data_IF_131702155738
#
_entry.id   IF_131702155738
#
_cell.length_a   1.000
_cell.length_b   1.000
_cell.length_c   1.000
_cell.angle_alpha   90.00
_cell.angle_beta   90.00
_cell.angle_gamma   90.00
#
_symmetry.space_group_name_H-M   'P 1'
#
loop_
_entity.id
_entity.type
_entity.pdbx_description
1 polymer ?
#
# COMPACT_ATOMS: atom_id res chain seq x y z
N UNK A 1 -33.29 -29.22 -21.57
CA UNK A 1 -33.16 -29.78 -20.62
C UNK A 1 -33.49 -29.14 -19.31
N UNK A 2 -33.63 -30.20 -18.19
CA UNK A 2 -34.10 -29.37 -17.07
C UNK A 2 -32.73 -29.09 -16.52
N UNK A 3 -32.59 -27.82 -15.86
CA UNK A 3 -31.36 -27.07 -15.51
C UNK A 3 -30.71 -28.27 -13.68
N UNK A 4 -32.10 -29.12 -13.12
CA UNK A 4 -31.33 -29.46 -11.52
C UNK A 4 -30.54 -30.95 -12.70
N UNK A 5 -31.57 -31.53 -13.69
CA UNK A 5 -30.46 -32.66 -13.65
C UNK A 5 -29.24 -32.23 -14.74
N UNK A 6 -28.95 -31.14 -15.26
CA UNK A 6 -28.00 -31.03 -16.12
C UNK A 6 -27.50 -30.66 -14.89
N UNK A 7 -27.54 -29.97 -13.56
CA UNK A 7 -26.24 -30.15 -12.56
C UNK A 7 -25.81 -31.19 -12.15
N UNK A 8 -27.10 -32.02 -11.68
CA UNK A 8 -26.45 -33.78 -11.37
C UNK A 8 -25.34 -34.10 -12.43
N UNK A 9 -25.64 -34.47 -13.82
CA UNK A 9 -24.72 -35.07 -14.63
C UNK A 9 -23.41 -34.03 -14.30
N UNK A 10 -23.69 -33.01 -14.15
CA UNK A 10 -22.09 -32.66 -14.29
C UNK A 10 -21.56 -32.03 -12.91
N UNK A 11 -22.35 -32.45 -11.92
CA UNK A 11 -21.69 -33.16 -10.24
C UNK A 11 -20.94 -34.08 -10.68
N UNK A 12 -21.49 -35.23 -11.61
CA UNK A 12 -20.58 -36.20 -11.72
C UNK A 12 -19.36 -36.27 -12.51
N UNK A 13 -19.69 -35.83 -13.68
CA UNK A 13 -18.34 -35.68 -14.43
C UNK A 13 -17.51 -34.48 -14.12
N UNK A 14 -17.36 -33.56 -13.19
CA UNK A 14 -16.30 -32.70 -12.18
C UNK A 14 -15.95 -34.06 -10.99
N UNK A 15 -16.54 -34.81 -10.19
CA UNK A 15 -16.06 -35.45 -8.94
C UNK A 15 -15.33 -36.58 -10.11
N UNK A 16 -15.54 -37.17 -11.48
CA UNK A 16 -14.81 -37.85 -12.30
C UNK A 16 -13.76 -37.23 -13.14
N UNK A 17 -13.55 -35.67 -12.99
CA UNK A 17 -12.55 -34.72 -13.96
C UNK A 17 -11.54 -35.05 -14.15
N UNK A 18 -10.44 -36.28 -13.28
CA UNK A 18 -9.19 -36.73 -13.50
C UNK A 18 -8.89 -37.64 -14.60
N UNK A 19 -10.43 -38.27 -15.00
CA UNK A 19 -10.27 -38.88 -16.92
C UNK A 19 -10.57 -38.24 -17.76
N UNK A 20 -10.63 -37.16 -17.27
CA UNK A 20 -10.79 -36.16 -18.68
C UNK A 20 -9.23 -35.98 -18.62
N UNK A 21 -8.83 -36.40 -20.39
CA UNK A 21 -7.40 -36.47 -20.60
C UNK A 21 -7.12 -35.02 -20.82
N UNK A 22 -5.59 -34.86 -21.43
CA UNK A 22 -5.51 -33.39 -21.88
C UNK A 22 -5.89 -33.13 -23.45
N UNK A 23 -6.78 -34.07 -23.43
CA UNK A 23 -7.40 -33.67 -24.79
C UNK A 23 -8.96 -33.79 -25.26
N UNK A 24 -9.81 -34.91 -24.21
CA UNK A 24 -10.93 -34.88 -24.50
C UNK A 24 -11.22 -36.40 -24.12
N UNK A 25 -12.58 -36.59 -23.57
CA UNK A 25 -13.33 -37.68 -22.79
C UNK A 25 -14.38 -38.05 -23.25
N UNK A 26 -14.02 -39.00 -24.39
CA UNK A 26 -15.37 -39.47 -25.11
C UNK A 26 -16.45 -40.80 -24.58
N UNK A 27 -17.37 -40.76 -23.90
CA UNK A 27 -18.39 -41.55 -23.48
C UNK A 27 -19.58 -42.12 -24.93
N UNK A 28 -18.67 -43.67 -25.18
CA UNK A 28 -19.94 -43.58 -26.37
C UNK A 28 -21.29 -44.19 -25.91
N UNK A 29 -21.53 -44.81 -24.67
CA UNK A 29 -23.05 -45.13 -24.68
C UNK A 29 -22.81 -45.10 -22.75
N UNK A 30 -23.20 -44.04 -22.40
CA UNK A 30 -23.15 -43.97 -20.78
C UNK A 30 -23.87 -45.15 -19.95
N UNK A 31 -25.13 -46.01 -20.55
CA UNK A 31 -25.62 -46.86 -19.89
C UNK A 31 -24.27 -47.75 -19.49
N UNK A 32 -23.20 -47.80 -19.93
CA UNK A 32 -22.20 -49.12 -19.58
C UNK A 32 -20.70 -48.29 -18.86
N UNK A 33 -21.41 -46.96 -18.51
CA UNK A 33 -20.45 -46.28 -17.38
C UNK A 33 -21.46 -46.31 -15.74
N UNK A 34 -20.51 -46.61 -14.62
CA UNK A 34 -21.04 -47.38 -13.65
C UNK A 34 -21.34 -46.30 -12.71
N UNK A 35 -20.81 -44.73 -13.33
CA UNK A 35 -20.88 -43.34 -12.89
C UNK A 35 -22.71 -42.88 -12.82
N UNK A 36 -22.88 -43.66 -13.77
CA UNK A 36 -24.70 -42.65 -14.26
C UNK A 36 -25.32 -44.02 -14.27
N UNK A 37 -25.10 -44.91 -13.01
CA UNK A 37 -26.32 -45.83 -12.56
C UNK A 37 -27.55 -45.52 -12.54
N UNK A 38 -27.39 -44.27 -11.64
CA UNK A 38 -28.69 -43.89 -10.60
C UNK A 38 -29.26 -42.53 -11.06
N UNK A 39 -28.17 -42.08 -12.12
CA UNK A 39 -28.98 -40.86 -12.44
C UNK A 39 -29.60 -41.06 -13.85
N UNK A 40 -30.66 -40.20 -14.15
CA UNK A 40 -31.51 -40.30 -15.35
C UNK A 40 -31.10 -39.58 -15.93
N UNK A 41 -30.67 -39.80 -17.23
CA UNK A 41 -29.70 -39.43 -18.31
C UNK A 41 -30.67 -38.50 -19.41
N UNK A 42 -31.97 -38.49 -19.63
CA UNK A 42 -33.14 -38.21 -19.81
C UNK A 42 -32.60 -38.63 -22.04
N UNK A 43 -32.36 -39.90 -21.92
CA UNK A 43 -32.35 -39.88 -23.32
C UNK A 43 -30.86 -40.23 -23.63
N UNK A 44 -30.07 -39.29 -23.43
CA UNK A 44 -28.95 -39.00 -23.54
C UNK A 44 -27.70 -40.11 -23.38
N UNK A 45 -27.59 -40.74 -24.83
CA UNK A 45 -26.95 -41.96 -25.38
C UNK A 45 -25.54 -42.02 -25.03
N UNK A 46 -24.35 -41.16 -25.61
CA UNK A 46 -23.07 -40.35 -25.28
C UNK A 46 -23.06 -38.92 -25.31
N UNK A 47 -21.36 -39.02 -24.75
CA UNK A 47 -20.74 -37.52 -24.27
C UNK A 47 -19.74 -37.08 -25.00
N UNK A 48 -19.28 -36.42 -25.22
CA UNK A 48 -18.23 -35.75 -25.39
C UNK A 48 -17.73 -34.53 -24.79
N UNK A 49 -16.41 -34.58 -23.77
CA UNK A 49 -16.03 -33.38 -22.84
C UNK A 49 -15.10 -33.22 -23.01
N UNK A 50 -14.22 -31.92 -23.62
CA UNK A 50 -13.04 -31.03 -24.21
C UNK A 50 -12.99 -30.16 -22.92
N UNK A 51 -11.76 -30.57 -22.88
CA UNK A 51 -11.29 -29.18 -21.67
C UNK A 51 -10.88 -28.07 -22.44
N UNK A 52 -11.23 -26.76 -21.43
CA UNK A 52 -11.09 -25.57 -22.27
C UNK A 52 -9.81 -25.08 -21.60
N UNK A 53 -8.80 -25.09 -22.38
CA UNK A 53 -7.37 -25.38 -21.57
C UNK A 53 -6.51 -23.65 -22.62
N UNK A 54 -5.90 -23.06 -21.90
CA UNK A 54 -5.12 -22.25 -22.59
C UNK A 54 -3.55 -21.78 -21.59
N UNK A 55 -2.84 -22.41 -22.65
CA UNK A 55 -1.31 -22.05 -21.57
C UNK A 55 -1.25 -23.02 -20.58
N UNK A 56 -1.25 -22.63 -19.31
CA UNK A 56 -1.50 -23.41 -17.63
C UNK A 56 -2.86 -23.18 -17.21
N UNK A 57 -3.51 -22.83 -17.75
CA UNK A 57 -4.72 -22.54 -16.88
C UNK A 57 -5.75 -22.73 -17.44
N UNK A 58 -6.62 -23.67 -16.38
CA UNK A 58 -7.94 -24.77 -16.83
C UNK A 58 -8.99 -23.70 -16.59
N UNK A 59 -9.68 -23.45 -18.09
CA UNK A 59 -10.99 -21.60 -18.35
C UNK A 59 -12.30 -22.99 -17.92
N UNK A 60 -12.32 -24.15 -17.81
CA UNK A 60 -13.48 -24.73 -18.10
C UNK A 60 -13.91 -26.27 -18.55
N UNK A 61 -14.66 -26.51 -18.88
CA UNK A 61 -14.77 -27.89 -19.87
C UNK A 61 -16.40 -27.85 -20.62
N UNK A 62 -15.85 -27.85 -22.15
CA UNK A 62 -17.52 -27.98 -22.81
C UNK A 62 -18.00 -29.29 -22.85
N UNK A 63 -18.91 -29.75 -22.66
CA UNK A 63 -19.75 -31.10 -22.84
C UNK A 63 -21.00 -31.28 -23.65
N UNK A 64 -20.35 -31.90 -24.32
CA UNK A 64 -21.81 -32.04 -25.32
C UNK A 64 -22.25 -33.58 -25.50
N UNK A 65 -23.41 -33.42 -25.64
CA UNK A 65 -24.71 -34.43 -25.57
C UNK A 65 -25.31 -34.97 -26.39
N UNK A 66 -25.14 -36.67 -26.80
CA UNK A 66 -25.94 -37.02 -28.12
C UNK A 66 -27.38 -38.31 -27.40
N UNK A 67 -27.89 -38.14 -28.30
CA UNK A 67 -28.95 -39.07 -27.96
C UNK A 67 -29.07 -40.42 -28.89
N UNK A 68 -27.94 -40.57 -29.59
CA UNK A 68 -27.64 -41.33 -30.31
C UNK A 68 -26.28 -42.19 -29.78
N UNK A 69 -25.72 -43.83 -29.91
CA UNK A 69 -24.64 -44.38 -29.16
C UNK A 69 -23.60 -44.09 -30.21
N UNK A 70 -22.57 -44.12 -29.97
CA UNK A 70 -21.20 -43.55 -31.10
C UNK A 70 -21.68 -42.16 -31.50
N UNK A 71 -22.35 -41.33 -30.80
CA UNK A 71 -22.74 -40.06 -31.94
C UNK A 71 -21.58 -39.18 -31.90
N UNK A 72 -20.70 -39.17 -31.64
CA UNK A 72 -19.64 -38.27 -31.99
C UNK A 72 -18.10 -39.41 -33.03
N UNK A 73 -18.37 -38.93 -34.33
CA UNK A 73 -17.01 -39.35 -35.21
C UNK A 73 -16.13 -38.43 -34.45
N UNK A 74 -14.60 -39.07 -35.42
CA UNK A 74 -13.79 -39.01 -34.99
C UNK A 74 -13.62 -37.27 -36.01
N UNK A 75 -13.95 -36.97 -36.84
CA UNK A 75 -13.64 -35.86 -37.79
C UNK A 75 -14.57 -34.83 -37.06
N UNK A 76 -15.46 -34.91 -36.47
CA UNK A 76 -16.68 -33.94 -35.64
C UNK A 76 -15.67 -33.62 -34.41
N UNK A 77 -15.56 -34.75 -33.62
CA UNK A 77 -14.50 -34.44 -32.74
C UNK A 77 -12.81 -33.59 -32.82
N UNK A 78 -12.26 -33.84 -33.56
CA UNK A 78 -10.96 -32.80 -34.07
C UNK A 78 -11.30 -31.58 -34.59
N UNK A 79 -12.93 -31.61 -35.26
CA UNK A 79 -13.05 -29.96 -35.40
C UNK A 79 -13.89 -29.39 -34.42
N UNK A 80 -14.26 -30.30 -33.48
CA UNK A 80 -14.80 -29.23 -32.12
C UNK A 80 -13.94 -28.93 -31.21
N UNK A 81 -12.71 -29.80 -31.37
CA UNK A 81 -11.19 -29.49 -30.54
C UNK A 81 -10.53 -28.48 -31.00
N UNK A 82 -10.32 -28.28 -32.25
CA UNK A 82 -10.06 -26.93 -32.76
C UNK A 82 -10.72 -25.46 -32.21
N UNK A 83 -12.22 -25.81 -32.51
CA UNK A 83 -12.75 -24.53 -32.18
C UNK A 83 -12.79 -24.47 -30.51
N UNK A 84 -13.33 -25.45 -29.33
CA UNK A 84 -12.34 -24.98 -28.54
C UNK A 84 -10.92 -24.68 -27.95
N UNK A 85 -10.46 -25.04 -28.95
CA UNK A 85 -8.56 -24.41 -28.76
C UNK A 85 -8.42 -23.08 -29.27
N UNK A 86 -9.27 -22.64 -29.97
CA UNK A 86 -9.54 -21.17 -30.45
C UNK A 86 -10.63 -20.54 -29.22
N UNK A 87 -11.87 -20.83 -28.88
CA UNK A 87 -12.63 -20.19 -28.08
C UNK A 87 -11.65 -19.82 -26.82
N UNK A 88 -10.81 -21.09 -26.34
CA UNK A 88 -9.98 -20.98 -24.87
C UNK A 88 -9.07 -20.17 -25.05
N UNK A 89 -8.11 -19.91 -26.30
CA UNK A 89 -7.36 -18.85 -26.57
C UNK A 89 -8.07 -17.55 -26.65
N UNK A 90 -9.18 -17.41 -27.14
CA UNK A 90 -10.19 -15.67 -27.47
C UNK A 90 -10.35 -15.42 -25.78
N UNK A 91 -10.90 -16.31 -24.78
CA UNK A 91 -11.18 -16.31 -23.58
C UNK A 91 -10.39 -15.98 -23.00
N UNK A 92 -9.29 -16.28 -22.63
CA UNK A 92 -8.11 -15.99 -21.83
C UNK A 92 -7.20 -14.92 -22.43
N UNK A 93 -7.62 -14.22 -23.61
CA UNK A 93 -6.99 -13.25 -24.04
C UNK A 93 -7.62 -12.04 -24.06
N UNK A 94 -9.31 -12.17 -24.15
CA UNK A 94 -10.08 -11.19 -23.41
C UNK A 94 -9.83 -11.35 -21.65
N UNK A 95 -9.62 -11.84 -21.58
CA UNK A 95 -9.41 -11.19 -19.33
C UNK A 95 -8.50 -11.09 -19.33
N UNK A 96 -6.95 -10.99 -20.10
CA UNK A 96 -5.87 -10.58 -19.73
C UNK A 96 -5.91 -9.50 -20.23
N UNK A 97 -6.77 -8.85 -21.31
CA UNK A 97 -7.00 -7.49 -21.55
C UNK A 97 -7.59 -6.64 -20.44
N UNK A 98 -9.08 -7.59 -20.06
CA UNK A 98 -9.37 -6.54 -18.96
C UNK A 98 -8.66 -6.73 -17.75
N UNK A 99 -7.64 -6.96 -17.58
CA UNK A 99 -6.62 -7.38 -16.18
C UNK A 99 -5.57 -6.04 -16.94
N UNK A 100 -5.36 -5.97 -17.80
CA UNK A 100 -4.14 -4.99 -18.29
C UNK A 100 -5.14 -3.78 -18.23
N UNK A 101 -6.53 -3.28 -18.66
CA UNK A 101 -6.77 -2.21 -18.88
C UNK A 101 -7.28 -1.42 -17.40
N UNK A 102 -7.52 -2.94 -16.81
CA UNK A 102 -7.39 -2.43 -14.94
C UNK A 102 -6.50 -1.91 -14.32
N UNK A 103 -5.41 -2.63 -14.39
CA UNK A 103 -4.00 -2.50 -13.75
C UNK A 103 -3.71 -0.96 -14.88
N UNK A 104 -4.09 -0.65 -15.93
CA UNK A 104 -3.85 0.68 -16.30
C UNK A 104 -4.36 2.01 -15.55
N UNK A 105 -5.38 1.77 -15.39
CA UNK A 105 -6.24 2.57 -14.76
C UNK A 105 -5.79 2.87 -12.98
N UNK A 106 -5.55 1.37 -12.71
CA UNK A 106 -5.05 2.03 -10.87
C UNK A 106 -3.84 2.40 -11.14
N UNK A 107 -2.64 2.89 -12.09
CA UNK A 107 -1.50 3.74 -11.97
C UNK A 107 -2.06 4.69 -12.33
N UNK A 108 -2.74 4.81 -13.14
CA UNK A 108 -3.48 6.38 -13.20
C UNK A 108 -3.59 7.29 -11.94
N UNK A 109 -4.79 6.20 -11.80
CA UNK A 109 -5.24 6.96 -10.11
C UNK A 109 -3.99 6.99 -9.06
N UNK A 110 -3.32 6.19 -8.84
CA UNK A 110 -1.70 6.58 -8.07
C UNK A 110 -1.14 7.43 -8.20
N UNK A 111 -0.92 7.66 -9.89
CA UNK A 111 -0.10 8.92 -10.29
C UNK A 111 -0.49 10.31 -10.31
N UNK A 112 -1.76 10.19 -10.20
CA UNK A 112 -2.97 11.77 -9.47
C UNK A 112 -2.57 11.22 -7.91
N UNK A 113 -2.76 10.43 -7.50
CA UNK A 113 -2.69 10.59 -5.99
C UNK A 113 -1.07 10.91 -5.63
N UNK A 114 -0.60 10.37 -6.49
CA UNK A 114 1.42 11.27 -5.96
C UNK A 114 1.25 12.41 -6.04
N UNK A 115 0.61 13.30 -7.39
CA UNK A 115 0.80 14.55 -7.66
C UNK A 115 0.10 15.27 -6.53
N UNK A 116 -1.05 15.12 -5.98
CA UNK A 116 -1.72 15.69 -4.92
C UNK A 116 -1.12 15.68 -3.52
N UNK A 117 -0.43 14.57 -3.38
CA UNK A 117 0.56 14.18 -2.02
C UNK A 117 1.40 15.24 -2.22
N UNK A 118 2.04 15.57 -3.48
CA UNK A 118 3.59 16.51 -3.44
C UNK A 118 2.75 17.45 -3.58
N UNK A 119 1.75 18.00 -4.06
CA UNK A 119 1.39 19.39 -3.45
C UNK A 119 1.10 19.65 -2.13
N UNK A 120 0.87 18.85 -1.03
CA UNK A 120 0.41 18.86 0.16
C UNK A 120 2.05 19.51 1.17
N UNK A 121 2.70 18.69 0.39
CA UNK A 121 4.28 19.38 0.86
C UNK A 121 4.66 20.81 0.30
N UNK A 122 5.78 21.59 1.64
CA UNK A 122 6.22 22.86 1.26
C UNK A 122 7.57 22.64 -0.16
N UNK A 123 7.09 23.45 -1.37
CA UNK A 123 7.95 23.43 -2.32
C UNK A 123 8.92 24.97 -2.26
N UNK A 124 8.86 25.75 -1.55
CA UNK A 124 9.73 26.79 -1.35
C UNK A 124 9.97 26.64 0.10
N UNK A 125 11.30 27.46 0.03
CA UNK A 125 11.82 26.89 1.21
C UNK A 125 12.47 28.75 2.08
N UNK A 126 12.35 28.80 3.57
CA UNK A 126 12.88 29.84 3.56
C UNK A 126 14.80 30.38 3.31
N UNK A 127 15.08 31.27 3.09
CA UNK A 127 16.37 31.64 2.68
C UNK A 127 16.64 33.34 2.67
N UNK A 128 16.91 33.38 4.02
CA UNK A 128 16.95 34.43 4.11
C UNK A 128 18.15 34.83 5.14
N UNK A 129 18.88 36.07 5.68
CA UNK A 129 20.15 36.50 6.22
C UNK A 129 20.19 35.91 7.61
N UNK A 130 19.10 35.22 8.03
CA UNK A 130 18.76 34.48 9.05
C UNK A 130 19.06 32.84 9.53
N UNK A 131 18.35 32.55 8.15
CA UNK A 131 18.10 30.90 8.18
C UNK A 131 17.90 30.40 6.72
N UNK A 132 18.87 29.58 6.58
CA UNK A 132 19.03 28.28 5.46
C UNK A 132 18.13 27.53 5.36
N UNK A 133 17.01 27.03 5.11
CA UNK A 133 16.04 25.85 5.20
C UNK A 133 15.92 25.26 3.42
N UNK A 134 16.57 23.59 3.69
CA UNK A 134 16.05 22.83 2.79
C UNK A 134 15.53 21.72 2.94
N UNK A 135 14.73 21.16 2.19
CA UNK A 135 14.28 19.20 2.44
C UNK A 135 14.12 18.65 0.73
N UNK A 136 13.94 17.71 0.96
CA UNK A 136 13.50 16.60 0.00
C UNK A 136 12.59 15.53 0.41
N UNK A 137 12.19 15.04 -0.38
CA UNK A 137 11.01 13.80 0.20
C UNK A 137 11.23 12.71 -1.20
N UNK A 138 11.59 11.89 -0.97
CA UNK A 138 11.28 10.54 -2.28
C UNK A 138 10.99 9.20 -1.62
N UNK A 139 9.71 9.38 -2.43
CA UNK A 139 9.03 8.53 -1.76
C UNK A 139 9.45 6.82 -2.54
N UNK A 140 9.32 5.60 -1.68
CA UNK A 140 9.74 4.73 -2.28
C UNK A 140 8.51 4.07 -3.39
N UNK A 141 7.40 4.25 -3.13
CA UNK A 141 6.00 3.75 -3.72
C UNK A 141 5.78 4.95 -4.27
N UNK A 142 4.60 4.65 -5.54
CA UNK A 142 3.94 5.70 -6.02
C UNK A 142 3.30 7.06 -4.80
N UNK A 143 2.82 6.36 -3.82
CA UNK A 143 2.31 7.22 -2.68
C UNK A 143 3.28 7.25 -1.09
N UNK A 144 3.76 8.09 -0.22
CA UNK A 144 4.34 7.45 0.74
C UNK A 144 3.77 8.35 2.13
N UNK A 145 4.35 7.90 3.52
CA UNK A 145 3.91 8.32 4.61
C UNK A 145 4.90 9.33 5.13
N UNK A 146 5.98 10.02 4.58
CA UNK A 146 6.55 10.91 5.24
C UNK A 146 6.18 12.46 5.17
N UNK A 147 6.07 13.12 6.07
CA UNK A 147 6.00 14.64 5.95
C UNK A 147 6.76 15.04 6.67
N UNK A 148 6.87 16.50 5.41
CA UNK A 148 7.63 17.59 6.80
C UNK A 148 6.76 19.10 6.11
N UNK A 149 6.90 20.00 7.23
CA UNK A 149 6.35 21.37 6.91
C UNK A 149 6.83 22.19 7.90
N UNK A 150 7.02 23.81 7.66
CA UNK A 150 7.05 24.69 8.32
C UNK A 150 6.02 26.01 8.40
N UNK A 151 6.64 26.55 9.32
CA UNK A 151 5.68 27.40 9.32
C UNK A 151 6.50 29.07 10.14
N UNK A 152 6.39 30.48 9.15
CA UNK A 152 6.50 31.63 9.68
C UNK A 152 5.98 32.31 10.86
N UNK A 153 6.02 32.23 12.02
CA UNK A 153 5.45 32.04 13.53
C UNK A 153 5.80 34.33 13.33
N UNK A 154 6.76 34.35 13.01
CA UNK A 154 7.09 35.96 13.30
C UNK A 154 8.35 36.05 12.19
N UNK A 155 8.66 36.88 11.80
CA UNK A 155 9.66 37.64 11.18
C UNK A 155 11.46 36.88 11.69
N UNK A 156 11.49 36.29 12.96
CA UNK A 156 12.18 35.76 13.25
C UNK A 156 11.89 34.59 14.20
N UNK A 157 11.22 33.95 13.65
CA UNK A 157 10.47 32.49 15.02
C UNK A 157 10.00 31.50 13.72
N UNK A 158 10.74 30.17 13.35
CA UNK A 158 9.78 29.20 12.70
C UNK A 158 9.11 28.41 13.52
N UNK A 159 7.93 27.88 12.92
CA UNK A 159 7.69 25.87 13.57
C UNK A 159 8.04 25.38 12.29
N UNK A 160 8.93 24.50 12.78
CA UNK A 160 9.53 22.76 11.37
C UNK A 160 8.80 21.70 12.29
N UNK A 161 8.25 21.09 11.48
CA UNK A 161 7.50 19.52 11.94
C UNK A 161 8.01 18.89 10.88
N UNK A 162 8.67 17.67 10.97
CA UNK A 162 9.10 16.62 10.43
C UNK A 162 8.16 15.00 10.94
N UNK A 163 7.92 14.21 10.05
CA UNK A 163 7.06 13.00 10.59
C UNK A 163 7.13 11.58 9.69
N UNK A 164 6.81 10.88 9.85
CA UNK A 164 6.96 9.54 9.39
C UNK A 164 4.94 8.75 9.87
N UNK A 165 4.18 8.29 8.80
CA UNK A 165 3.03 7.36 9.40
C UNK A 165 3.45 5.92 8.86
N UNK A 166 3.03 5.52 10.19
CA UNK A 166 3.67 4.16 10.03
C UNK A 166 2.05 3.13 9.15
N UNK A 167 2.95 2.46 8.59
CA UNK A 167 2.32 1.69 7.11
C UNK A 167 2.97 2.24 5.72
N UNK A 168 2.00 1.68 4.32
CA UNK A 168 2.70 2.25 2.99
C UNK A 168 1.60 2.19 2.43
N UNK A 169 1.75 3.27 1.45
CA UNK A 169 0.47 3.33 0.38
C UNK A 169 -0.22 4.14 0.65
N UNK A 170 -1.66 4.21 -0.10
CA UNK A 170 -2.54 4.99 0.32
C UNK A 170 -3.30 5.53 1.78
N UNK A 171 -3.10 4.45 2.38
CA UNK A 171 -3.90 5.37 3.77
C UNK A 171 -2.65 5.70 4.42
N UNK A 172 -1.44 5.33 4.31
CA UNK A 172 -0.12 6.59 5.15
C UNK A 172 -0.56 8.17 4.19
N UNK A 173 -0.48 7.70 3.11
CA UNK A 173 -1.02 8.84 2.69
C UNK A 173 -2.08 9.94 2.76
N UNK A 174 -3.35 9.65 3.03
CA UNK A 174 -4.52 10.17 4.05
C UNK A 174 -4.08 10.15 5.77
N UNK A 175 -3.10 9.71 5.83
CA UNK A 175 -3.03 9.91 7.29
C UNK A 175 -2.05 11.07 7.65
N UNK A 176 -1.53 11.53 6.56
CA UNK A 176 -0.43 12.36 6.71
C UNK A 176 -1.12 13.78 6.02
N UNK A 177 -1.88 13.41 5.23
CA UNK A 177 -2.74 14.58 4.97
C UNK A 177 -3.74 14.96 6.00
N UNK A 178 -3.96 14.50 6.92
CA UNK A 178 -4.62 14.41 8.31
C UNK A 178 -3.58 15.31 8.64
N UNK A 179 -2.38 14.39 9.31
CA UNK A 179 -1.01 15.57 10.22
C UNK A 179 -0.83 16.95 9.56
N UNK A 180 -1.05 17.45 8.35
CA UNK A 180 -0.51 18.50 7.70
C UNK A 180 -2.11 19.41 8.32
N UNK A 181 -3.31 19.30 8.05
CA UNK A 181 -4.06 20.02 8.24
C UNK A 181 -4.32 20.18 10.17
N UNK A 182 -3.71 19.16 11.10
CA UNK A 182 -3.82 18.98 12.35
C UNK A 182 -2.49 20.33 12.61
N UNK A 183 -1.71 20.16 11.64
CA UNK A 183 -0.32 21.08 11.91
C UNK A 183 -0.45 22.68 12.15
N UNK A 184 -1.04 23.10 10.66
CA UNK A 184 -1.82 24.13 10.46
C UNK A 184 -2.68 24.71 11.53
N UNK A 185 -3.62 24.02 11.83
CA UNK A 185 -4.61 24.00 12.75
C UNK A 185 -3.84 24.39 14.36
N UNK A 186 -3.16 23.78 14.74
CA UNK A 186 -2.70 23.82 16.14
C UNK A 186 -1.70 25.06 15.93
N UNK A 187 -0.51 24.95 14.75
CA UNK A 187 0.82 25.93 15.08
C UNK A 187 0.23 27.65 14.82
N UNK A 188 -1.32 27.79 14.75
CA UNK A 188 -1.54 29.10 15.11
C UNK A 188 -1.91 29.27 16.50
N UNK A 189 -2.09 28.30 17.38
CA UNK A 189 -2.11 28.86 18.78
C UNK A 189 -0.76 29.06 19.61
N UNK A 190 0.24 28.95 18.69
CA UNK A 190 1.40 29.20 19.38
C UNK A 190 1.69 28.52 21.14
N UNK A 191 1.36 27.29 21.03
CA UNK A 191 1.29 25.93 21.94
C UNK A 191 3.11 26.00 21.91
N UNK A 192 3.71 25.98 23.89
CA UNK A 192 4.62 24.77 23.56
C UNK A 192 4.75 23.47 22.95
N UNK A 193 5.82 23.26 22.76
CA UNK A 193 6.41 21.89 21.44
C UNK A 193 5.65 21.06 22.45
N UNK A 194 5.90 20.08 23.13
CA UNK A 194 4.66 18.71 24.37
C UNK A 194 3.76 19.44 23.95
N UNK A 195 3.09 20.33 24.58
CA UNK A 195 1.46 20.55 24.16
C UNK A 195 1.27 20.34 23.21
N UNK A 196 1.89 20.80 21.89
CA UNK A 196 1.15 20.69 20.53
C UNK A 196 1.31 19.28 20.26
N UNK A 197 2.40 18.10 20.63
CA UNK A 197 2.01 17.07 20.45
C UNK A 197 0.98 15.90 21.63
N UNK A 198 0.53 16.87 22.15
CA UNK A 198 -0.58 16.56 23.21
C UNK A 198 -1.63 16.39 21.96
N UNK A 199 -2.59 17.98 21.83
CA UNK A 199 -3.51 18.15 21.09
C UNK A 199 -3.36 17.45 19.25
N UNK A 200 -2.23 17.48 18.75
CA UNK A 200 -1.97 16.40 18.02
C UNK A 200 -2.64 15.03 17.95
N UNK A 201 -2.01 14.21 19.00
CA UNK A 201 -2.16 13.23 19.21
C UNK A 201 -3.81 12.74 19.86
N UNK A 202 -4.44 13.94 20.68
CA UNK A 202 -5.96 13.84 21.05
C UNK A 202 -6.54 13.77 19.77
N UNK A 203 -6.25 14.66 18.42
CA UNK A 203 -6.65 14.52 17.26
C UNK A 203 -6.86 13.64 16.59
N UNK A 204 -5.54 12.92 16.41
CA UNK A 204 -5.18 11.87 15.90
C UNK A 204 -5.97 10.42 16.37
N UNK A 205 -5.97 10.27 17.29
CA UNK A 205 -6.75 9.42 17.93
C UNK A 205 -8.20 8.99 17.69
N UNK A 206 -8.91 9.83 17.53
CA UNK A 206 -9.77 9.98 17.03
C UNK A 206 -10.06 9.16 15.78
N UNK A 207 -9.12 9.59 15.05
CA UNK A 207 -9.53 9.30 13.40
C UNK A 207 -8.25 8.46 12.78
N UNK A 208 -7.42 7.18 13.77
CA UNK A 208 -6.70 6.52 13.54
C UNK A 208 -6.94 5.53 13.32
N UNK A 209 -6.97 4.33 12.47
CA UNK A 209 -7.14 2.89 12.89
C UNK A 209 -6.66 2.39 14.00
N UNK A 210 -6.63 1.22 14.27
CA UNK A 210 -6.30 0.76 15.59
C UNK A 210 -4.33 -0.03 14.99
N UNK A 211 -3.49 0.38 15.59
CA UNK A 211 -2.35 -0.16 15.22
C UNK A 211 -1.94 0.96 14.50
N UNK A 212 -2.53 1.93 13.43
CA UNK A 212 -1.59 2.62 13.06
C UNK A 212 -1.09 3.96 14.24
N UNK A 213 -0.40 4.60 13.89
CA UNK A 213 0.95 5.77 14.32
C UNK A 213 1.26 6.75 13.49
N UNK A 214 1.26 7.64 14.21
CA UNK A 214 2.83 9.24 13.44
C UNK A 214 3.74 9.28 14.41
N UNK A 215 4.87 8.88 13.90
CA UNK A 215 6.17 9.50 14.61
C UNK A 215 6.14 10.88 13.84
N UNK A 216 6.96 11.75 14.91
CA UNK A 216 7.00 13.11 14.51
C UNK A 216 8.01 13.96 15.40
N UNK A 217 8.46 14.82 15.24
CA UNK A 217 9.50 15.52 15.57
C UNK A 217 9.23 16.98 15.19
N UNK A 218 8.77 18.15 16.19
CA UNK A 218 8.24 19.33 16.23
C UNK A 218 9.51 20.28 16.82
N UNK A 219 9.75 21.37 15.92
CA UNK A 219 10.69 22.08 16.68
C UNK A 219 10.52 23.88 16.45
N UNK A 220 10.34 24.56 16.95
CA UNK A 220 9.96 26.09 17.15
C UNK A 220 11.44 26.52 17.23
N UNK A 221 12.07 27.67 16.08
CA UNK A 221 13.37 27.79 16.07
C UNK A 221 12.72 29.66 16.40
N UNK A 222 13.90 30.09 17.63
CA UNK A 222 13.39 31.89 18.19
C UNK A 222 14.81 32.07 17.64
N UNK A 223 14.97 32.71 16.83
CA UNK A 223 16.52 33.31 16.74
C UNK A 223 16.46 34.80 17.07
N UNK A 224 15.56 35.29 17.74
CA UNK A 224 15.51 36.15 18.52
C UNK A 224 16.32 36.28 20.03
N UNK A 225 15.60 35.21 20.25
CA UNK A 225 16.67 34.54 21.73
C UNK A 225 17.47 33.45 21.33
N UNK A 226 17.82 32.79 20.16
CA UNK A 226 18.83 31.85 20.21
C UNK A 226 18.63 30.49 20.54
N UNK A 227 17.25 30.36 20.75
CA UNK A 227 16.66 28.93 21.48
C UNK A 227 16.37 28.04 20.13
N UNK A 228 16.34 26.94 20.55
CA UNK A 228 15.21 25.90 19.67
C UNK A 228 14.79 25.36 20.99
N UNK A 229 13.31 25.10 20.88
CA UNK A 229 12.46 24.65 21.07
C UNK A 229 11.89 23.33 20.60
N UNK A 230 12.14 22.08 21.09
CA UNK A 230 11.71 20.80 20.48
C UNK A 230 11.35 20.02 21.43
N UNK A 231 10.44 19.08 21.07
CA UNK A 231 9.81 17.85 21.14
C UNK A 231 9.35 16.52 20.44
N UNK A 232 9.83 15.42 20.71
CA UNK A 232 9.78 13.86 19.72
C UNK A 232 8.94 13.35 19.84
N UNK A 233 7.52 12.54 18.99
CA UNK A 233 6.92 11.75 19.24
C UNK A 233 7.25 10.14 18.94
N UNK A 234 8.43 9.68 19.02
CA UNK A 234 8.78 8.84 18.47
C UNK A 234 9.78 8.55 17.14
N UNK A 235 10.08 9.66 16.59
CA UNK A 235 10.50 10.21 15.50
C UNK A 235 12.20 9.94 15.29
N UNK A 236 12.64 9.76 14.26
CA UNK A 236 13.76 9.89 14.31
C UNK A 236 14.90 10.80 15.08
N UNK A 237 15.67 10.24 15.72
CA UNK A 237 16.75 11.57 16.62
C UNK A 237 17.59 12.82 15.70
N UNK A 238 17.24 13.60 16.30
CA UNK A 238 17.96 15.24 15.23
C UNK A 238 19.17 14.90 15.13
N UNK A 239 19.82 15.25 14.31
CA UNK A 239 21.12 15.30 14.16
C UNK A 239 21.27 16.55 14.15
N UNK A 240 22.44 17.30 15.52
CA UNK A 240 22.73 18.35 15.20
C UNK A 240 24.35 18.67 15.39
N UNK A 241 24.67 19.77 14.48
CA UNK A 241 25.88 20.45 14.31
C UNK A 241 26.40 21.70 15.16
N UNK A 242 27.25 21.68 15.85
CA UNK A 242 27.79 23.05 16.55
C UNK A 242 29.01 23.43 15.64
N UNK A 243 28.80 24.41 15.66
CA UNK A 243 29.74 25.29 14.43
C UNK A 243 30.87 25.44 15.67
N UNK A 244 30.66 26.03 16.30
CA UNK A 244 32.20 26.14 17.43
C UNK A 244 32.85 25.49 17.84
N UNK A 245 32.34 24.43 18.54
CA UNK A 245 33.10 23.33 18.96
C UNK A 245 33.40 22.22 17.96
N UNK A 246 33.00 22.40 16.59
CA UNK A 246 33.01 21.17 15.37
C UNK A 246 32.26 19.58 15.38
N UNK A 247 31.29 20.00 16.30
CA UNK A 247 31.36 18.33 16.97
C UNK A 247 29.44 18.53 15.87
N UNK A 248 29.06 17.04 16.15
CA UNK A 248 28.14 16.76 15.69
C UNK A 248 27.67 15.62 16.89
N UNK A 249 25.85 15.67 17.46
CA UNK A 249 25.56 14.92 18.25
C UNK A 249 23.80 14.86 17.72
N UNK A 250 23.48 13.91 18.68
CA UNK A 250 22.12 13.51 18.43
C UNK A 250 21.16 13.77 19.69
N UNK A 251 20.17 14.42 19.10
CA UNK A 251 19.15 15.23 20.00
C UNK A 251 18.12 13.78 20.34
N UNK A 252 18.67 13.11 22.01
CA UNK A 252 17.64 12.25 21.75
C UNK A 252 16.54 12.89 23.03
N UNK A 253 15.40 12.32 22.44
CA UNK A 253 14.17 13.21 23.52
C UNK A 253 13.13 11.63 23.96
N UNK A 254 12.91 11.62 25.05
CA UNK A 254 11.94 10.33 25.26
C UNK A 254 10.41 11.13 24.00
N UNK A 255 9.79 9.65 23.81
CA UNK A 255 8.63 9.56 23.21
C UNK A 255 8.03 8.87 22.20
N UNK A 256 6.58 8.96 22.82
CA UNK A 256 5.86 7.75 21.84
C UNK A 256 5.19 8.30 20.93
N UNK A 257 5.14 7.45 19.92
CA UNK A 257 4.50 7.69 18.14
C UNK A 257 3.08 8.46 18.43
N UNK A 258 2.46 9.54 18.00
CA UNK A 258 1.33 9.88 18.02
C UNK A 258 -0.12 8.69 17.87
N UNK A 259 -1.35 8.18 18.77
CA UNK A 259 -1.99 7.58 18.06
C UNK A 259 -1.48 6.05 19.01
N UNK A 260 -0.40 6.14 19.33
CA UNK A 260 0.13 4.49 20.02
C UNK A 260 -0.69 5.10 21.51
N UNK A 261 -0.68 5.78 22.42
CA UNK A 261 -1.40 6.03 23.55
C UNK A 261 -2.21 6.97 23.27
N UNK A 262 -3.67 6.23 23.45
CA UNK A 262 -4.89 7.20 22.49
C UNK A 262 -5.62 7.88 24.42
N UNK A 263 -5.03 8.23 25.09
CA UNK A 263 -5.83 8.45 26.88
C UNK A 263 -5.00 9.79 26.70
N UNK A 264 -4.99 10.21 28.21
CA UNK A 264 -4.60 11.94 28.58
C UNK A 264 -2.83 11.47 29.35
N UNK A 265 -2.56 10.16 29.78
CA UNK A 265 -1.61 9.68 30.27
C UNK A 265 -0.09 9.75 28.81
N UNK A 266 -0.86 10.38 27.33
CA UNK A 266 0.39 10.58 26.23
C UNK A 266 1.09 11.66 26.54
N UNK A 267 0.70 12.56 27.81
CA UNK A 267 1.53 14.38 27.88
C UNK A 267 2.62 13.72 28.77
N UNK A 268 2.81 12.43 29.27
CA UNK A 268 3.39 12.09 30.60
C UNK A 268 5.26 11.11 29.46
N UNK A 269 4.86 10.99 28.37
CA UNK A 269 5.49 9.92 27.15
C UNK A 269 6.04 11.28 26.52
N UNK A 270 6.01 12.59 26.42
CA UNK A 270 6.32 13.61 25.98
C UNK A 270 7.36 14.76 26.63
N UNK A 271 8.65 14.84 26.05
CA UNK A 271 9.13 16.11 27.23
C UNK A 271 9.60 17.12 25.63
N UNK A 272 9.56 18.13 26.54
CA UNK A 272 10.01 19.72 26.02
C UNK A 272 11.38 20.10 26.20
N UNK A 273 12.25 20.03 25.61
CA UNK A 273 13.77 20.45 25.68
C UNK A 273 14.30 21.51 24.75
N UNK A 274 15.05 22.78 25.28
CA UNK A 274 15.46 23.75 24.71
C UNK A 274 16.89 23.69 24.66
N UNK A 275 17.43 24.06 23.75
CA UNK A 275 18.79 24.57 23.42
C UNK A 275 19.15 25.78 22.66
N UNK A 276 20.26 26.51 23.08
CA UNK A 276 20.72 27.08 22.72
C UNK A 276 21.53 27.28 21.22
N UNK A 277 21.28 28.21 20.37
CA UNK A 277 21.59 28.11 19.20
C UNK A 277 23.07 29.17 18.53
N UNK A 278 23.83 29.21 18.08
CA UNK A 278 24.69 30.02 17.20
C UNK A 278 25.16 29.96 16.01
N UNK A 279 25.36 31.10 15.58
CA UNK A 279 25.69 31.20 13.87
C UNK A 279 26.18 30.59 13.34
N UNK A 280 25.75 29.75 12.26
CA UNK A 280 26.58 28.46 11.62
C UNK A 280 25.92 26.83 12.22
N UNK A 281 25.58 26.85 13.13
CA UNK A 281 25.00 25.74 14.12
C UNK A 281 24.06 25.13 12.51
N UNK A 282 24.13 23.85 12.74
CA UNK A 282 23.17 22.46 11.46
C UNK A 282 22.05 22.01 12.19
N UNK A 283 21.18 21.87 11.77
CA UNK A 283 20.25 20.80 12.47
C UNK A 283 19.69 19.96 11.19
N UNK A 284 19.46 18.62 11.23
CA UNK A 284 19.15 17.39 10.30
C UNK A 284 18.14 17.02 10.78
N UNK A 285 16.99 17.10 10.45
CA UNK A 285 16.06 16.33 10.58
C UNK A 285 15.75 15.30 9.65
N UNK A 286 14.92 13.97 9.47
CA UNK A 286 15.39 12.79 8.88
C UNK A 286 14.40 11.82 9.38
N UNK A 287 13.92 11.14 8.11
CA UNK A 287 13.17 9.58 8.22
C UNK A 287 13.98 8.55 8.15
N UNK A 288 13.11 7.59 8.97
CA UNK A 288 13.95 6.10 8.79
C UNK A 288 14.25 5.60 7.69
N UNK A 289 14.08 6.14 6.41
CA UNK A 289 14.14 5.85 5.03
C UNK A 289 15.37 6.23 4.75
N UNK A 290 16.26 6.87 5.23
CA UNK A 290 17.50 7.18 5.02
C UNK A 290 18.94 6.20 5.59
N UNK A 291 18.37 6.19 7.28
CA UNK A 291 19.11 4.94 8.09
C UNK A 291 19.01 3.65 7.20
N UNK A 292 17.64 3.28 6.89
CA UNK A 292 16.85 2.13 5.89
C UNK A 292 17.52 2.07 4.91
N UNK A 293 18.20 3.52 4.12
CA UNK A 293 18.44 2.86 2.76
C UNK A 293 19.22 1.43 2.89
N UNK A 294 19.58 1.01 1.62
CA UNK A 294 20.37 -0.36 1.40
C UNK A 294 21.34 -0.11 0.01
N UNK A 295 22.30 -0.39 0.44
CA UNK A 295 23.45 -0.29 -0.56
C UNK A 295 22.98 -1.56 -1.64
N UNK A 296 23.79 -1.62 -2.92
CA UNK A 296 23.85 -2.91 -3.75
C UNK A 296 24.09 -4.69 -3.07
N UNK A 297 24.52 -4.03 -2.17
CA UNK A 297 25.00 -5.65 -0.99
C UNK A 297 23.60 -5.76 0.43
N UNK A 298 22.63 -5.08 0.34
CA UNK A 298 22.17 -5.17 1.06
C UNK A 298 22.48 -4.78 2.46
N UNK A 299 23.34 -3.92 2.90
CA UNK A 299 23.85 -2.98 3.93
C UNK A 299 23.39 -2.44 4.01
N UNK A 300 22.68 -1.79 5.26
CA UNK A 300 21.45 -0.71 5.56
C UNK A 300 22.50 0.61 5.63
N UNK A 301 22.69 2.05 5.32
CA UNK A 301 23.39 2.99 5.59
C UNK A 301 23.29 3.28 7.28
N UNK A 302 23.07 2.71 8.05
CA UNK A 302 22.87 3.25 9.45
C UNK A 302 22.92 3.93 10.22
N UNK A 303 23.08 4.40 11.54
CA UNK A 303 23.39 5.90 12.14
C UNK A 303 24.78 5.69 12.51
N UNK A 304 26.15 4.96 11.97
CA UNK A 304 27.51 4.93 11.69
C UNK A 304 27.71 5.99 10.73
N UNK A 305 27.00 6.75 9.75
CA UNK A 305 27.82 6.81 8.14
C UNK A 305 26.94 7.82 8.97
#
# INVERSE_FOLDING_TARGET
>A
LDKERLSEIESVLRRNSRKIGEDYLLIEDMRKEKYFEEIDYMGILSLLAIPLNSYNEKLGVLYLFSEIKHGFEREMIDLVTTYVNQASTSISNFRLINQAVKNARYVEELAIAKKVQASLLPNKFINNEYLHMAAASISADEVGGDYFDFTELSEKKYCVVIGDVSGKGTSAAFHMAKMKGIYHTLVQLNLPTDKFLKYANTALSASLERGSFITLTIMVIDLENRIIETSRAGHCPTLYFNHLTRQCEFIEQKGLGLGILRNEWYIHEVSRQVLHINNGDIIVLYTDGIVEAVNEDQEQFGYDR
#
